data_IF_013202831904
#
_entry.id   IF_013202831904
#
_cell.length_a   1.000
_cell.length_b   1.000
_cell.length_c   1.000
_cell.angle_alpha   90.00
_cell.angle_beta   90.00
_cell.angle_gamma   90.00
#
_symmetry.space_group_name_H-M   'P 1'
#
loop_
_entity.id
_entity.type
_entity.pdbx_description
1 polymer ?
#
# COMPACT_ATOMS: atom_id res chain seq x y z
N UNK A 1 24.75 -3.19 -10.39
CA UNK A 1 25.26 -4.10 -9.43
C UNK A 1 25.79 -3.28 -8.22
N UNK A 2 25.72 -4.32 -7.37
CA UNK A 2 26.28 -3.97 -6.00
C UNK A 2 27.02 -5.45 -5.46
N UNK A 3 28.49 -5.38 -5.42
CA UNK A 3 29.18 -6.78 -5.15
C UNK A 3 29.21 -7.87 -6.27
N UNK A 4 28.96 -7.24 -7.97
CA UNK A 4 28.55 -8.09 -8.97
C UNK A 4 27.64 -8.88 -8.60
N UNK A 5 26.62 -8.18 -8.06
CA UNK A 5 25.01 -9.00 -7.94
C UNK A 5 23.82 -7.84 -8.28
N UNK A 6 23.07 -8.71 -8.88
CA UNK A 6 21.72 -7.78 -9.21
C UNK A 6 21.56 -7.01 -7.85
N UNK A 7 21.64 -5.45 -7.83
CA UNK A 7 21.08 -4.85 -7.06
C UNK A 7 19.47 -4.01 -6.83
N UNK A 8 18.61 -4.68 -6.53
CA UNK A 8 17.13 -4.54 -6.33
C UNK A 8 17.11 -3.05 -5.13
N UNK A 9 15.43 -2.10 -5.09
CA UNK A 9 15.32 -1.45 -4.91
C UNK A 9 15.74 -1.52 -2.80
N UNK A 10 14.71 -2.72 -2.88
CA UNK A 10 14.69 -3.62 -1.86
C UNK A 10 16.23 -3.55 -0.91
N UNK A 11 16.88 -4.79 -1.84
CA UNK A 11 18.59 -4.86 -1.49
C UNK A 11 19.17 -4.06 -1.38
N UNK A 12 18.72 -2.51 -1.49
CA UNK A 12 19.79 -1.28 -1.60
C UNK A 12 18.79 -0.38 -0.61
N UNK A 13 17.67 -0.42 -0.55
CA UNK A 13 16.86 0.16 0.91
C UNK A 13 16.10 -0.09 1.91
N UNK A 14 15.34 -1.75 1.72
CA UNK A 14 14.79 -1.96 3.39
C UNK A 14 15.55 -2.96 3.92
N UNK A 15 16.49 -4.22 3.17
CA UNK A 15 17.63 -4.96 3.59
C UNK A 15 18.45 -3.99 4.49
N UNK A 16 19.26 -2.91 4.41
CA UNK A 16 20.07 -2.40 5.46
C UNK A 16 19.39 -1.76 6.64
N UNK A 17 17.82 -1.19 6.75
CA UNK A 17 17.07 -0.69 7.18
C UNK A 17 15.84 -1.72 8.14
N UNK A 18 16.01 -3.21 7.54
CA UNK A 18 15.03 -3.99 8.47
C UNK A 18 15.01 -4.52 10.03
N UNK A 19 16.26 -4.35 10.19
CA UNK A 19 16.53 -4.33 11.86
C UNK A 19 15.91 -3.15 12.49
N UNK A 20 15.75 -2.42 12.24
CA UNK A 20 15.23 -0.98 12.86
C UNK A 20 14.09 -0.95 13.49
N UNK A 21 14.22 -0.53 14.88
CA UNK A 21 12.33 -1.15 15.91
C UNK A 21 11.53 -0.36 15.68
N UNK A 22 11.59 1.25 14.51
CA UNK A 22 10.62 2.30 14.02
C UNK A 22 10.26 1.99 12.56
N UNK A 23 10.12 0.47 12.11
CA UNK A 23 10.00 -0.08 11.05
C UNK A 23 9.34 -1.24 10.49
N UNK A 24 8.48 -1.31 10.10
CA UNK A 24 7.44 -2.51 10.11
C UNK A 24 7.40 -2.91 8.59
N UNK A 25 7.82 -4.23 8.12
CA UNK A 25 8.20 -4.69 6.62
C UNK A 25 7.11 -5.66 6.64
N UNK A 26 5.49 -5.93 5.68
CA UNK A 26 4.96 -6.87 6.27
C UNK A 26 4.92 -7.22 4.13
N UNK A 27 5.39 -8.50 3.90
CA UNK A 27 5.64 -9.29 2.74
C UNK A 27 4.03 -9.81 2.62
N UNK A 28 3.46 -9.99 1.37
CA UNK A 28 2.29 -10.67 1.22
C UNK A 28 1.36 -10.50 1.57
N UNK A 29 1.19 -8.85 1.71
CA UNK A 29 0.18 -7.99 2.13
C UNK A 29 -0.56 -7.63 0.86
N UNK A 30 -1.40 -7.97 0.63
CA UNK A 30 -2.33 -6.91 -0.58
C UNK A 30 -2.97 -6.33 -0.10
N UNK A 31 -2.71 -4.86 -0.52
CA UNK A 31 -3.90 -3.20 -0.10
C UNK A 31 -5.27 -3.81 -1.21
N UNK A 32 -6.09 -3.51 -0.16
CA UNK A 32 -7.62 -3.72 -0.76
C UNK A 32 -8.13 -2.22 -1.33
N UNK A 33 -7.97 -1.07 -0.63
CA UNK A 33 -8.45 0.33 -0.15
C UNK A 33 -7.87 1.35 0.68
N UNK A 34 -7.91 2.08 0.56
CA UNK A 34 -7.57 2.85 1.79
C UNK A 34 -8.53 3.76 2.73
N UNK A 35 -9.09 3.69 3.63
CA UNK A 35 -10.15 4.16 4.77
C UNK A 35 -9.89 5.22 4.72
N UNK A 36 -10.91 6.39 4.24
CA UNK A 36 -11.18 7.14 4.43
C UNK A 36 -12.33 7.78 5.88
N UNK A 37 -11.94 9.11 6.70
CA UNK A 37 -13.09 9.59 7.28
C UNK A 37 -13.25 11.22 6.55
N UNK A 38 -14.07 11.68 5.78
CA UNK A 38 -14.60 12.43 4.74
C UNK A 38 -13.31 12.08 3.94
N UNK A 39 -12.67 13.22 3.60
CA UNK A 39 -11.61 13.38 2.95
C UNK A 39 -9.94 13.01 3.32
N UNK A 40 -10.31 12.90 4.69
CA UNK A 40 -8.51 12.50 5.21
C UNK A 40 -8.58 10.66 5.25
N UNK A 41 -7.31 10.31 4.08
CA UNK A 41 -7.01 8.99 5.00
C UNK A 41 -6.39 8.88 6.42
N UNK A 42 -7.16 7.80 6.53
CA UNK A 42 -7.10 7.47 8.07
C UNK A 42 -6.35 5.93 8.11
N UNK A 43 -5.82 5.05 7.16
CA UNK A 43 -5.36 4.01 7.01
C UNK A 43 -5.20 3.25 6.02
N UNK A 44 -5.01 1.93 5.58
CA UNK A 44 -5.87 1.03 4.77
C UNK A 44 -5.73 -0.66 4.97
N UNK A 45 -7.09 -1.04 4.62
CA UNK A 45 -7.55 -2.33 4.75
C UNK A 45 -6.19 -3.23 3.45
N UNK A 46 -5.68 -4.59 4.23
CA UNK A 46 -5.31 -4.84 3.17
C UNK A 46 -5.75 -6.77 3.72
N UNK A 47 -5.16 -7.79 2.59
CA UNK A 47 -5.36 -9.30 2.87
C UNK A 47 -3.95 -9.66 3.55
N UNK A 48 -3.51 -10.14 4.26
CA UNK A 48 -2.61 -11.19 4.82
C UNK A 48 -2.69 -12.10 5.32
N UNK A 49 -1.97 -13.59 5.29
CA UNK A 49 -1.77 -14.99 5.41
C UNK A 49 -3.75 -15.39 5.68
N UNK A 50 -4.55 -14.72 4.27
CA UNK A 50 -6.10 -15.25 4.06
C UNK A 50 -7.24 -14.71 5.00
N UNK A 51 -6.75 -13.72 5.61
CA UNK A 51 -7.64 -12.82 6.61
C UNK A 51 -7.36 -11.78 6.52
N UNK A 52 -8.16 -10.45 6.64
CA UNK A 52 -8.63 -9.39 6.05
C UNK A 52 -7.58 -8.59 7.41
N UNK A 53 -6.95 -7.42 7.13
CA UNK A 53 -6.76 -6.66 8.42
C UNK A 53 -7.42 -5.11 8.14
N UNK A 54 -7.09 -4.02 8.78
CA UNK A 54 -6.72 -2.97 9.10
C UNK A 54 -5.51 -2.29 9.72
N UNK A 55 -4.91 -1.31 9.36
CA UNK A 55 -3.96 -0.82 9.94
C UNK A 55 -4.23 1.14 9.90
N UNK A 56 -3.82 1.84 10.91
CA UNK A 56 -4.46 3.08 11.03
C UNK A 56 -3.08 3.97 10.96
N UNK A 57 -3.67 5.36 9.61
CA UNK A 57 -2.07 5.79 9.58
C UNK A 57 -2.13 7.13 10.61
N UNK A 58 -1.61 7.56 11.43
CA UNK A 58 -1.35 8.54 12.30
C UNK A 58 -1.48 10.06 11.13
N UNK A 59 -0.32 10.12 10.50
CA UNK A 59 -0.27 11.13 9.84
C UNK A 59 -0.56 11.19 8.16
N UNK A 60 0.05 9.81 7.36
CA UNK A 60 -0.32 10.07 5.68
C UNK A 60 -0.58 8.20 5.70
N UNK A 61 -0.81 8.64 4.27
CA UNK A 61 -1.10 6.89 3.78
C UNK A 61 0.00 7.55 2.14
N UNK A 62 0.73 6.05 1.68
CA UNK A 62 1.50 6.75 0.82
C UNK A 62 1.38 5.77 -0.27
N UNK A 63 0.87 5.71 -1.49
CA UNK A 63 0.75 4.34 -2.68
C UNK A 63 1.38 4.48 -3.33
N UNK A 64 2.58 3.50 -3.34
CA UNK A 64 3.07 3.25 -4.48
C UNK A 64 3.37 1.75 -4.91
N UNK A 65 2.26 1.45 -5.49
CA UNK A 65 1.69 0.27 -5.86
C UNK A 65 2.11 -0.17 -7.43
N UNK A 66 2.82 0.62 -8.08
CA UNK A 66 3.20 1.07 -9.12
C UNK A 66 1.83 1.55 -10.04
N UNK A 67 1.83 1.54 -11.43
CA UNK A 67 0.91 2.54 -12.29
C UNK A 67 -0.25 2.07 -12.35
N UNK A 68 -0.42 0.28 -12.68
CA UNK A 68 -1.56 0.02 -12.72
C UNK A 68 -2.29 -0.10 -11.37
N UNK A 69 -1.60 -0.42 -10.52
CA UNK A 69 -2.24 -1.17 -9.14
C UNK A 69 -2.65 -0.13 -8.46
N UNK A 70 -1.99 1.09 -8.88
CA UNK A 70 -2.18 2.53 -8.07
C UNK A 70 -3.72 3.11 -8.46
N UNK A 71 -3.55 3.46 -9.61
CA UNK A 71 -5.40 3.44 -10.10
C UNK A 71 -5.93 2.69 -9.73
N UNK A 72 -6.22 1.21 -10.00
CA UNK A 72 -7.13 0.42 -9.76
C UNK A 72 -7.95 0.49 -8.17
N UNK A 73 -6.43 0.98 -6.89
CA UNK A 73 -6.37 0.54 -5.61
C UNK A 73 -7.56 2.14 -5.26
N UNK A 74 -6.98 3.55 -6.07
CA UNK A 74 -7.72 4.39 -5.48
C UNK A 74 -9.08 4.37 -6.07
N UNK A 75 -9.77 3.91 -7.27
CA UNK A 75 -11.27 3.25 -7.68
C UNK A 75 -11.73 2.87 -6.75
N UNK A 76 -11.18 1.26 -6.17
CA UNK A 76 -11.58 0.43 -5.23
C UNK A 76 -11.91 1.27 -3.94
N UNK A 77 -10.89 2.34 -3.25
CA UNK A 77 -10.68 3.45 -2.73
C UNK A 77 -12.34 4.28 -2.54
N UNK A 78 -12.96 4.56 -3.72
CA UNK A 78 -14.15 5.70 -3.97
C UNK A 78 -13.12 7.10 -4.85
N UNK A 79 -12.15 6.77 -5.25
CA UNK A 79 -11.41 8.03 -5.82
C UNK A 79 -11.38 7.60 -7.18
N UNK A 80 -12.27 8.44 -8.49
CA UNK A 80 -12.66 7.78 -9.73
C UNK A 80 -13.21 8.70 -10.27
N UNK A 81 -13.80 8.45 -11.06
CA UNK A 81 -14.80 9.22 -12.59
C UNK A 81 -16.42 8.20 -11.51
N UNK A 82 -17.08 9.40 -11.45
CA UNK A 82 -18.38 9.16 -10.72
C UNK A 82 -18.56 8.17 -11.00
N UNK A 83 -19.23 8.04 -12.40
CA UNK A 83 -20.36 7.50 -13.15
C UNK A 83 -19.08 5.59 -13.25
N UNK A 84 -17.82 5.80 -12.99
CA UNK A 84 -17.60 4.29 -13.14
C UNK A 84 -17.70 3.60 -11.82
N UNK A 85 -17.36 4.46 -11.00
CA UNK A 85 -17.38 4.07 -9.14
C UNK A 85 -19.04 3.48 -9.09
N UNK A 86 -20.32 4.44 -9.75
CA UNK A 86 -21.56 3.98 -9.64
C UNK A 86 -21.80 2.56 -9.63
N UNK A 87 -20.83 1.91 -10.87
CA UNK A 87 -21.32 0.58 -11.42
C UNK A 87 -21.13 -0.67 -10.55
N UNK A 88 -20.12 0.00 -9.94
CA UNK A 88 -19.07 -1.52 -8.75
C UNK A 88 -20.06 -0.91 -7.29
N UNK A 89 -20.69 0.24 -7.17
CA UNK A 89 -20.75 -0.40 -5.83
C UNK A 89 -22.27 -0.72 -5.78
#
# INVERSE_FOLDING_TARGET
MRDSQRCTTAKAYLVPAENRTNLDIISEAHARKILFEGTRAVGVEFDYKNTTHEVKAKREVIISAGTTNTAQLLMLSGIGPKKHLEQFN
#
